data_IF_402468292159
#
_entry.id   IF_402468292159
#
_cell.length_a   1.000
_cell.length_b   1.000
_cell.length_c   1.000
_cell.angle_alpha   90.00
_cell.angle_beta   90.00
_cell.angle_gamma   90.00
#
_symmetry.space_group_name_H-M   'P 1'
#
loop_
_entity.id
_entity.type
_entity.pdbx_description
1 polymer ?
#
# COMPACT_ATOMS: atom_id res chain seq x y z
N UNK A 1 -4.73 -36.56 14.95
CA UNK A 1 -4.12 -36.76 13.69
C UNK A 1 -3.38 -38.39 13.59
N UNK A 2 -2.93 -38.66 14.01
CA UNK A 2 -2.05 -40.20 13.55
C UNK A 2 -3.44 -41.17 13.54
N UNK A 3 -4.25 -40.99 14.95
CA UNK A 3 -5.80 -41.97 15.45
C UNK A 3 -6.38 -42.12 14.37
N UNK A 4 -6.34 -40.82 13.26
CA UNK A 4 -7.07 -40.77 12.09
C UNK A 4 -6.33 -41.12 10.56
N UNK A 5 -5.07 -41.66 10.75
CA UNK A 5 -4.25 -41.83 9.44
C UNK A 5 -3.87 -40.67 8.95
N UNK A 6 -3.86 -39.27 9.12
CA UNK A 6 -3.62 -38.09 8.72
C UNK A 6 -1.91 -37.65 8.78
N UNK A 7 -1.58 -37.66 7.74
CA UNK A 7 -0.06 -36.97 8.00
C UNK A 7 -0.61 -35.84 7.47
N UNK A 8 0.03 -34.74 8.21
CA UNK A 8 -0.09 -33.10 8.50
C UNK A 8 1.73 -33.21 7.17
N UNK A 9 1.41 -32.21 6.25
CA UNK A 9 2.14 -31.76 5.06
C UNK A 9 1.99 -30.64 4.43
N UNK A 10 2.55 -29.89 4.16
CA UNK A 10 2.93 -28.17 3.90
C UNK A 10 3.15 -27.52 5.62
N UNK A 11 4.03 -28.22 6.19
CA UNK A 11 4.51 -26.89 7.66
C UNK A 11 4.89 -26.14 6.97
N UNK A 12 4.32 -24.86 7.39
CA UNK A 12 4.91 -23.24 7.71
C UNK A 12 5.14 -22.82 8.67
N UNK A 13 5.89 -21.64 9.17
CA UNK A 13 5.73 -20.75 10.08
C UNK A 13 6.53 -19.42 10.08
N UNK A 14 6.03 -18.52 10.61
CA UNK A 14 6.75 -16.90 10.84
C UNK A 14 8.41 -16.87 11.56
N UNK A 15 8.30 -18.15 12.22
CA UNK A 15 9.57 -18.23 13.08
C UNK A 15 11.15 -18.76 12.15
N UNK A 16 11.97 -17.98 11.92
CA UNK A 16 12.99 -19.17 10.88
C UNK A 16 13.52 -20.31 11.58
N UNK A 17 14.23 -20.42 13.05
CA UNK A 17 14.78 -21.17 13.95
C UNK A 17 13.85 -22.44 14.06
N UNK A 18 12.83 -22.30 14.69
CA UNK A 18 11.80 -23.15 13.70
C UNK A 18 11.91 -23.86 12.54
N UNK A 19 11.78 -22.95 11.55
CA UNK A 19 11.53 -23.22 10.14
C UNK A 19 12.75 -24.07 9.74
N UNK A 20 14.09 -24.40 10.54
CA UNK A 20 15.10 -25.09 10.36
C UNK A 20 14.95 -25.86 11.49
N UNK A 21 14.93 -25.83 12.22
CA UNK A 21 14.29 -27.12 13.12
C UNK A 21 13.58 -28.22 12.17
N UNK A 22 12.39 -27.95 12.19
CA UNK A 22 11.66 -28.81 11.68
C UNK A 22 11.92 -29.22 10.02
N UNK A 23 13.14 -28.90 9.31
CA UNK A 23 13.86 -29.28 8.37
C UNK A 23 15.35 -30.15 8.90
N UNK A 24 15.39 -29.91 9.89
CA UNK A 24 16.58 -31.00 10.79
C UNK A 24 15.68 -32.02 11.25
N UNK A 25 14.80 -31.83 11.74
CA UNK A 25 13.62 -33.44 12.25
C UNK A 25 12.88 -33.75 10.92
N UNK A 26 13.04 -33.22 9.68
CA UNK A 26 12.51 -34.43 8.58
C UNK A 26 11.05 -33.93 8.25
N UNK A 27 10.54 -32.85 8.52
CA UNK A 27 8.84 -32.99 8.62
C UNK A 27 8.86 -32.30 7.26
N UNK A 28 7.98 -32.58 6.75
CA UNK A 28 7.01 -31.75 5.07
C UNK A 28 6.94 -30.31 5.26
N UNK A 29 8.52 -30.03 5.30
CA UNK A 29 7.79 -28.46 4.82
C UNK A 29 7.78 -27.88 3.66
N UNK A 30 6.54 -26.62 3.43
CA UNK A 30 6.57 -25.61 2.24
C UNK A 30 7.96 -24.85 1.82
N UNK A 31 8.46 -25.01 0.84
CA UNK A 31 9.54 -24.25 0.46
C UNK A 31 8.71 -22.82 0.48
N UNK A 32 9.49 -22.21 0.68
CA UNK A 32 8.92 -20.90 0.80
C UNK A 32 9.48 -20.26 -0.84
N UNK A 33 10.14 -20.83 -1.78
CA UNK A 33 10.45 -20.12 -2.96
C UNK A 33 10.23 -21.17 -3.89
N UNK A 34 8.94 -22.08 -3.59
CA UNK A 34 8.20 -22.94 -4.52
C UNK A 34 7.09 -23.20 -4.48
N UNK A 35 6.68 -21.45 -4.19
CA UNK A 35 5.19 -20.99 -3.92
C UNK A 35 4.88 -21.00 -5.47
N UNK A 36 4.52 -21.54 -6.35
CA UNK A 36 4.06 -21.91 -8.10
C UNK A 36 2.79 -21.24 -8.21
N UNK A 37 1.96 -20.21 -7.81
CA UNK A 37 0.90 -19.61 -8.26
C UNK A 37 1.45 -18.30 -8.29
N UNK A 38 0.75 -17.35 -9.43
CA UNK A 38 1.08 -15.79 -10.41
C UNK A 38 0.89 -14.96 -9.20
N UNK A 39 2.10 -14.17 -9.11
CA UNK A 39 1.67 -12.94 -8.67
C UNK A 39 2.44 -12.97 -7.11
N UNK A 40 2.99 -13.77 -6.15
CA UNK A 40 3.65 -13.20 -4.80
C UNK A 40 4.77 -13.77 -4.18
N UNK A 41 5.22 -13.85 -3.77
CA UNK A 41 6.01 -14.81 -2.32
C UNK A 41 5.64 -14.62 -1.10
N UNK A 42 4.45 -15.78 -1.45
CA UNK A 42 3.12 -15.77 -0.25
C UNK A 42 2.66 -17.15 -0.24
N UNK A 43 1.95 -17.77 1.00
CA UNK A 43 1.55 -18.96 0.93
C UNK A 43 0.17 -18.71 0.84
N UNK A 44 -0.71 -19.27 0.88
CA UNK A 44 -2.27 -19.57 0.73
C UNK A 44 -2.75 -20.14 2.09
N UNK A 45 -3.01 -19.68 3.41
CA UNK A 45 -3.78 -20.10 4.25
C UNK A 45 -5.21 -19.61 4.40
N UNK A 46 -6.28 -20.34 4.21
CA UNK A 46 -7.61 -20.35 4.59
C UNK A 46 -8.44 -19.74 3.27
N UNK A 47 -7.13 -19.46 2.17
CA UNK A 47 -7.22 -18.96 1.17
C UNK A 47 -6.75 -17.62 0.75
N UNK A 48 -6.56 -16.67 1.88
CA UNK A 48 -5.93 -15.61 1.95
C UNK A 48 -4.23 -15.92 1.87
N UNK A 49 -3.73 -14.54 1.34
CA UNK A 49 -2.39 -14.32 1.40
C UNK A 49 -1.26 -14.21 2.00
N UNK A 50 -0.40 -15.35 3.27
CA UNK A 50 0.07 -14.92 4.35
C UNK A 50 1.62 -14.86 3.84
N UNK A 51 2.26 -13.81 3.97
CA UNK A 51 3.11 -13.18 4.25
C UNK A 51 3.94 -14.09 5.80
N UNK A 52 4.85 -15.18 5.56
CA UNK A 52 5.18 -15.53 7.00
C UNK A 52 6.36 -14.54 7.48
N UNK A 53 7.53 -14.26 6.62
CA UNK A 53 8.60 -13.42 6.71
C UNK A 53 7.87 -12.28 7.80
N UNK A 54 7.02 -11.72 7.61
CA UNK A 54 6.70 -10.15 8.22
C UNK A 54 5.40 -10.54 8.88
N UNK A 55 4.91 -11.91 9.22
CA UNK A 55 3.92 -11.92 9.53
C UNK A 55 2.30 -11.52 9.45
N UNK A 56 1.84 -11.26 8.08
CA UNK A 56 0.63 -10.91 8.11
C UNK A 56 -0.12 -11.36 6.97
N UNK A 57 -1.48 -11.48 7.26
CA UNK A 57 -2.56 -11.93 6.00
C UNK A 57 -2.60 -10.62 4.73
N UNK A 58 -3.36 -11.13 3.98
CA UNK A 58 -3.08 -9.75 2.40
C UNK A 58 -4.60 -10.61 1.85
N UNK A 59 -5.54 -10.03 1.90
CA UNK A 59 -6.75 -10.01 0.42
C UNK A 59 -6.00 -9.71 -0.64
N UNK A 60 -6.76 -9.82 -2.04
CA UNK A 60 -5.94 -9.56 -3.33
C UNK A 60 -6.50 -8.23 -3.68
N UNK A 61 -6.08 -7.02 -3.39
CA UNK A 61 -7.26 -5.84 -3.28
C UNK A 61 -6.83 -5.20 -4.96
N UNK A 62 -5.49 -5.80 -5.91
CA UNK A 62 -5.34 -5.50 -6.97
C UNK A 62 -5.88 -5.94 -8.19
N UNK A 63 -6.19 -7.48 -7.92
CA UNK A 63 -7.28 -7.80 -8.98
C UNK A 63 -8.65 -7.61 -9.04
N UNK A 64 -8.91 -6.74 -7.96
CA UNK A 64 -10.37 -6.43 -7.49
C UNK A 64 -10.00 -4.77 -8.30
N UNK A 65 -9.24 -4.24 -7.82
CA UNK A 65 -8.84 -2.90 -8.56
C UNK A 65 -9.28 -2.53 -10.16
N UNK A 66 -8.14 -3.41 -10.47
CA UNK A 66 -7.71 -4.20 -11.60
C UNK A 66 -9.30 -4.07 -12.72
N UNK A 67 -9.87 -5.13 -11.70
CA UNK A 67 -11.41 -5.45 -12.43
C UNK A 67 -12.62 -4.14 -12.51
N UNK A 68 -12.38 -3.27 -11.21
CA UNK A 68 -13.72 -2.53 -10.97
C UNK A 68 -13.23 -1.00 -11.72
N UNK A 69 -11.97 -1.13 -12.27
CA UNK A 69 -11.63 0.41 -13.07
C UNK A 69 -12.42 -0.03 -14.22
N UNK A 70 -13.24 -1.19 -14.79
CA UNK A 70 -13.65 -1.11 -16.31
C UNK A 70 -15.19 -0.57 -16.64
N UNK A 71 -15.83 0.05 -15.14
CA UNK A 71 -16.83 0.68 -14.94
C UNK A 71 -18.16 0.19 -15.44
N UNK A 72 -18.40 -1.12 -15.43
CA UNK A 72 -19.65 -1.74 -16.25
C UNK A 72 -20.80 -1.83 -15.06
N UNK A 73 -21.83 -0.97 -15.51
CA UNK A 73 -22.69 -1.06 -14.71
C UNK A 73 -24.05 -2.08 -14.65
N UNK A 74 -23.56 -3.57 -14.55
CA UNK A 74 -24.55 -4.24 -14.47
C UNK A 74 -24.56 -5.65 -13.42
N UNK A 75 -25.17 -5.85 -13.39
CA UNK A 75 -25.87 -6.99 -12.26
C UNK A 75 -24.44 -7.83 -12.19
N UNK A 76 -24.60 -8.26 -13.40
CA UNK A 76 -23.21 -9.59 -13.61
C UNK A 76 -21.75 -9.30 -13.04
N UNK A 77 -21.67 -7.56 -13.19
CA UNK A 77 -20.29 -6.98 -12.83
C UNK A 77 -20.38 -6.60 -11.40
N UNK A 78 -21.48 -6.56 -10.65
CA UNK A 78 -21.48 -6.48 -9.61
C UNK A 78 -21.11 -8.35 -8.66
N UNK A 79 -22.04 -8.72 -9.33
CA UNK A 79 -21.13 -10.54 -8.06
C UNK A 79 -20.20 -10.55 -8.90
N UNK A 80 -19.46 -10.01 -9.92
CA UNK A 80 -18.25 -10.64 -10.36
C UNK A 80 -17.41 -9.61 -9.36
N UNK A 81 -17.53 -8.88 -8.93
CA UNK A 81 -16.51 -7.65 -8.12
C UNK A 81 -16.72 -8.06 -6.48
N UNK A 82 -18.04 -8.66 -6.46
CA UNK A 82 -18.17 -9.23 -5.18
C UNK A 82 -17.48 -10.40 -4.88
N UNK A 83 -17.42 -11.28 -5.44
CA UNK A 83 -17.03 -12.60 -5.88
C UNK A 83 -15.86 -12.62 -5.41
N UNK A 84 -14.62 -11.41 -5.56
CA UNK A 84 -13.00 -11.44 -5.78
C UNK A 84 -12.83 -11.17 -4.63
N UNK A 85 -13.65 -10.66 -3.75
CA UNK A 85 -14.09 -10.47 -2.70
C UNK A 85 -13.58 -11.73 -1.60
N UNK A 86 -12.64 -11.92 -0.92
CA UNK A 86 -12.72 -13.02 -0.35
C UNK A 86 -12.16 -13.20 1.35
N UNK A 87 -13.23 -12.76 2.07
CA UNK A 87 -13.15 -12.93 3.79
C UNK A 87 -13.50 -13.83 4.48
N UNK A 88 -12.90 -14.82 4.97
CA UNK A 88 -13.50 -16.02 5.57
C UNK A 88 -13.20 -15.65 7.09
N UNK A 89 -12.68 -14.93 7.30
CA UNK A 89 -12.89 -14.20 9.33
C UNK A 89 -13.58 -13.12 9.28
N UNK A 90 -14.42 -12.59 8.11
CA UNK A 90 -15.70 -11.61 8.62
C UNK A 90 -14.98 -10.31 8.81
N UNK A 91 -13.19 -9.84 8.25
CA UNK A 91 -12.54 -9.01 9.15
C UNK A 91 -13.02 -7.28 8.44
N UNK A 92 -13.47 -7.82 7.45
CA UNK A 92 -14.68 -6.80 5.98
C UNK A 92 -16.04 -6.74 6.23
N UNK A 93 -16.43 -7.73 7.16
CA UNK A 93 -18.21 -8.11 6.58
C UNK A 93 -18.69 -6.69 7.09
N UNK A 94 -18.50 -5.71 7.62
CA UNK A 94 -19.14 -4.06 7.71
C UNK A 94 -19.12 -3.58 6.57
N UNK A 95 -18.01 -4.03 5.72
CA UNK A 95 -18.17 -3.16 4.10
C UNK A 95 -18.87 -4.04 2.73
N UNK A 96 -18.38 -5.79 3.21
CA UNK A 96 -19.03 -6.52 2.17
C UNK A 96 -20.55 -7.03 2.75
N UNK A 97 -20.78 -6.39 3.63
CA UNK A 97 -22.12 -6.61 3.89
C UNK A 97 -23.35 -5.82 2.99
N UNK A 98 -22.82 -4.71 2.81
CA UNK A 98 -23.21 -3.09 1.70
C UNK A 98 -23.73 -3.57 0.67
N UNK A 99 -22.58 -4.60 0.16
CA UNK A 99 -22.69 -5.33 -1.30
C UNK A 99 -23.80 -6.48 -1.35
N UNK A 100 -23.77 -7.38 -0.34
CA UNK A 100 -24.60 -8.01 -0.34
C UNK A 100 -26.46 -7.70 0.08
N UNK A 101 -26.12 -6.91 0.30
CA UNK A 101 -27.34 -5.77 0.30
C UNK A 101 -27.68 -5.54 -0.88
N UNK A 102 -27.19 -4.62 -1.86
CA UNK A 102 -27.17 -4.26 -3.47
C UNK A 102 -27.54 -5.24 -4.44
N UNK A 103 -26.76 -6.23 -4.13
CA UNK A 103 -27.26 -7.46 -4.54
C UNK A 103 -28.40 -7.99 -4.19
N UNK A 104 -29.08 -8.07 -3.13
CA UNK A 104 -30.27 -8.21 -2.48
C UNK A 104 -31.20 -7.69 -3.28
N UNK A 105 -30.88 -6.35 -3.52
CA UNK A 105 -31.95 -5.48 -4.28
C UNK A 105 -32.36 -5.47 -5.33
N UNK A 106 -31.11 -6.10 -6.21
CA UNK A 106 -30.91 -6.07 -7.49
C UNK A 106 -31.26 -7.79 -8.05
N UNK A 107 -32.13 -8.92 -6.96
CA UNK A 107 -32.46 -9.63 -6.86
C UNK A 107 -34.34 -9.60 -6.69
N UNK A 108 -35.11 -8.58 -5.74
CA UNK A 108 -35.80 -7.98 -5.61
C UNK A 108 -36.53 -7.45 -6.92
N UNK A 109 -35.31 -6.86 -7.67
CA UNK A 109 -36.34 -5.93 -9.10
C UNK A 109 -35.99 -6.43 -10.35
N UNK A 110 -35.68 -7.82 -10.01
CA UNK A 110 -35.44 -9.19 -10.84
C UNK A 110 -34.88 -8.56 -12.80
N UNK A 111 -33.45 -7.67 -12.20
CA UNK A 111 -33.30 -7.47 -13.53
C UNK A 111 -32.26 -8.28 -14.24
N UNK A 112 -31.98 -8.70 -15.03
CA UNK A 112 -31.34 -9.64 -15.94
C UNK A 112 -29.51 -9.53 -15.61
N UNK A 113 -28.88 -10.39 -16.06
CA UNK A 113 -27.51 -10.29 -15.54
C UNK A 113 -26.93 -8.90 -16.28
N UNK A 114 -26.78 -8.96 -17.36
CA UNK A 114 -26.21 -7.73 -18.37
C UNK A 114 -26.94 -6.52 -19.06
N UNK A 115 -28.26 -6.39 -18.19
CA UNK A 115 -28.96 -4.83 -18.49
C UNK A 115 -28.11 -3.86 -17.07
N UNK A 116 -28.49 -2.41 -17.78
CA UNK A 116 -28.25 -1.82 -16.82
C UNK A 116 -28.58 -1.31 -15.47
N UNK A 117 -28.09 -0.84 -14.65
CA UNK A 117 -28.47 -0.95 -13.84
C UNK A 117 -29.46 0.40 -13.34
N UNK A 118 -30.59 0.26 -12.23
CA UNK A 118 -31.51 1.11 -12.48
C UNK A 118 -30.76 2.11 -11.23
N UNK A 119 -31.02 3.32 -11.85
CA UNK A 119 -30.31 4.45 -11.21
C UNK A 119 -30.28 5.06 -9.99
N UNK A 120 -30.91 4.50 -8.94
CA UNK A 120 -30.84 3.99 -7.50
C UNK A 120 -29.60 3.35 -7.22
N UNK A 121 -29.86 2.10 -7.81
CA UNK A 121 -28.74 1.42 -7.56
C UNK A 121 -27.14 1.65 -7.90
N UNK A 122 -27.59 2.20 -9.02
CA UNK A 122 -26.22 2.76 -9.68
C UNK A 122 -25.81 4.05 -9.06
N UNK A 123 -26.56 4.62 -8.30
CA UNK A 123 -26.01 5.46 -7.41
C UNK A 123 -25.39 5.04 -6.18
N UNK A 124 -26.25 3.67 -5.13
CA UNK A 124 -25.56 3.28 -4.39
C UNK A 124 -24.20 2.33 -4.56
N UNK A 125 -24.17 1.68 -5.69
CA UNK A 125 -22.99 1.52 -6.51
C UNK A 125 -21.44 2.24 -6.63
N UNK A 126 -22.07 3.36 -7.09
CA UNK A 126 -20.96 4.55 -7.36
C UNK A 126 -20.39 4.74 -6.37
N UNK A 127 -21.55 4.79 -4.67
CA UNK A 127 -20.46 5.34 -3.68
C UNK A 127 -19.66 4.38 -2.85
N UNK A 128 -19.53 3.23 -3.47
CA UNK A 128 -18.02 2.20 -2.97
C UNK A 128 -16.76 2.95 -3.89
N UNK A 129 -16.72 3.50 -4.60
CA UNK A 129 -15.64 3.79 -5.64
C UNK A 129 -15.12 5.50 -4.68
N UNK A 130 -15.80 5.58 -4.03
CA UNK A 130 -15.55 7.20 -3.30
C UNK A 130 -14.74 6.64 -2.06
N UNK A 131 -13.60 6.30 -2.29
CA UNK A 131 -12.76 5.70 -1.51
C UNK A 131 -10.95 5.29 -2.04
N UNK A 132 -10.31 6.28 -1.08
CA UNK A 132 -8.86 6.46 -1.98
C UNK A 132 -8.07 5.47 -1.08
N UNK A 133 -6.79 5.96 -1.37
CA UNK A 133 -5.56 5.10 -1.06
C UNK A 133 -4.65 6.21 -0.84
N UNK A 134 -4.17 7.02 0.54
CA UNK A 134 -2.72 7.60 0.09
C UNK A 134 -1.96 7.20 1.47
N UNK A 135 -1.21 7.28 0.59
CA UNK A 135 0.66 7.16 1.11
C UNK A 135 1.32 7.95 1.43
N UNK A 136 1.84 8.28 2.93
CA UNK A 136 2.60 9.07 2.89
C UNK A 136 3.77 8.47 3.48
N UNK A 137 5.38 8.55 2.57
CA UNK A 137 6.96 8.00 3.44
C UNK A 137 7.65 9.25 3.83
N UNK A 138 8.59 8.71 4.80
CA UNK A 138 9.83 9.99 5.16
C UNK A 138 10.50 9.12 5.85
N UNK A 139 11.89 10.02 5.80
CA UNK A 139 13.27 9.34 5.80
C UNK A 139 13.96 10.45 6.69
N UNK A 140 15.03 9.77 7.64
CA UNK A 140 15.90 10.60 8.41
C UNK A 140 16.91 9.60 8.58
N UNK A 141 17.90 10.43 9.36
CA UNK A 141 19.38 9.75 9.35
C UNK A 141 19.32 8.21 10.18
N UNK A 142 17.93 8.00 11.03
CA UNK A 142 17.85 6.95 11.91
C UNK A 142 16.72 6.12 11.54
N UNK A 143 15.80 6.54 10.94
CA UNK A 143 15.37 5.54 10.11
C UNK A 143 14.50 6.04 9.48
N UNK A 144 13.24 4.95 8.30
CA UNK A 144 12.17 5.37 7.38
C UNK A 144 11.15 4.20 7.20
N UNK A 145 10.24 5.27 6.78
CA UNK A 145 9.05 3.86 6.85
C UNK A 145 7.59 4.76 5.58
N UNK A 146 6.54 4.18 5.82
CA UNK A 146 5.51 4.98 5.23
C UNK A 146 4.68 4.23 6.17
N UNK A 147 3.31 5.04 6.28
CA UNK A 147 2.00 5.40 6.45
C UNK A 147 0.78 5.25 5.75
N UNK A 148 -0.37 4.71 5.68
CA UNK A 148 -1.46 4.59 4.56
C UNK A 148 -2.36 4.90 5.51
N UNK A 149 -3.44 5.78 4.27
CA UNK A 149 -4.57 6.08 5.32
C UNK A 149 -5.51 6.01 3.92
N UNK A 150 -7.14 5.59 4.64
CA UNK A 150 -7.70 5.54 3.44
C UNK A 150 -8.85 6.83 3.76
N UNK A 151 -8.70 7.17 2.69
CA UNK A 151 -9.89 8.66 2.55
C UNK A 151 -11.30 8.17 2.31
N UNK A 152 -12.30 8.44 3.08
CA UNK A 152 -13.88 7.72 2.32
C UNK A 152 -14.29 8.94 2.17
N UNK A 153 -15.07 9.41 1.33
CA UNK A 153 -16.54 10.66 0.78
C UNK A 153 -17.38 9.95 1.12
N UNK A 154 -18.15 10.72 1.88
CA UNK A 154 -19.49 10.53 2.25
C UNK A 154 -20.58 11.49 2.40
N UNK A 155 -22.01 11.09 2.76
CA UNK A 155 -22.56 12.35 2.60
C UNK A 155 -22.72 12.83 3.56
N UNK A 156 -22.01 12.70 4.76
CA UNK A 156 -21.45 13.33 5.63
C UNK A 156 -20.41 14.25 6.37
N UNK A 157 -19.78 14.36 4.45
CA UNK A 157 -18.63 15.07 4.65
C UNK A 157 -17.36 13.64 4.27
N UNK A 158 -15.91 13.90 4.62
CA UNK A 158 -15.11 12.98 4.33
C UNK A 158 -14.14 12.21 5.75
N UNK A 159 -14.26 11.10 5.42
CA UNK A 159 -13.66 10.73 6.63
C UNK A 159 -12.16 10.12 6.57
N UNK A 160 -11.42 10.03 7.21
CA UNK A 160 -9.79 9.58 6.83
C UNK A 160 -9.30 9.04 8.14
N UNK A 161 -8.63 7.88 8.03
CA UNK A 161 -7.97 7.02 8.88
C UNK A 161 -6.90 6.18 8.58
N UNK A 162 -6.12 5.74 9.79
CA UNK A 162 -4.57 5.27 9.44
C UNK A 162 -5.24 3.63 9.17
N UNK A 163 -4.65 2.95 8.22
CA UNK A 163 -4.63 1.50 8.08
C UNK A 163 -3.36 0.73 7.90
N UNK A 164 -2.70 0.99 7.62
CA UNK A 164 -0.92 0.39 8.50
C UNK A 164 -0.07 1.08 7.96
N UNK A 165 0.97 1.02 8.87
CA UNK A 165 2.31 1.55 9.05
C UNK A 165 3.38 0.53 8.88
N UNK A 166 4.57 0.92 8.35
CA UNK A 166 6.03 0.36 8.57
C UNK A 166 6.95 1.32 8.35
N UNK A 167 7.91 0.72 9.71
CA UNK A 167 9.57 1.66 9.82
C UNK A 167 10.15 0.82 10.03
N UNK A 168 11.59 1.07 9.30
CA UNK A 168 12.89 0.36 9.45
C UNK A 168 14.06 1.14 9.72
N UNK A 169 14.82 0.88 10.37
CA UNK A 169 16.44 1.65 11.12
C UNK A 169 17.03 1.74 9.93
N UNK A 170 17.41 2.74 9.92
CA UNK A 170 18.65 3.55 9.11
C UNK A 170 19.59 2.05 9.13
N UNK A 171 20.19 1.69 8.00
CA UNK A 171 21.64 1.04 8.30
C UNK A 171 23.16 1.64 8.73
N UNK A 172 23.59 0.89 9.73
CA UNK A 172 24.85 2.14 10.30
C UNK A 172 25.84 1.83 9.47
N UNK A 173 25.80 1.41 8.22
CA UNK A 173 26.98 1.73 6.92
C UNK A 173 26.51 2.86 6.54
N UNK A 174 26.56 3.80 6.73
CA UNK A 174 26.30 5.54 6.66
C UNK A 174 25.58 5.41 4.77
N UNK A 175 24.49 5.28 4.86
CA UNK A 175 23.63 5.45 3.82
C UNK A 175 23.31 6.96 3.66
N UNK A 176 23.20 7.40 2.64
CA UNK A 176 22.98 8.43 2.41
C UNK A 176 21.86 9.07 2.33
N UNK A 177 20.93 10.57 2.55
CA UNK A 177 20.02 10.30 2.97
C UNK A 177 18.93 10.19 2.04
N UNK A 178 18.75 10.85 0.46
CA UNK A 178 18.12 10.36 -0.30
C UNK A 178 17.60 8.94 -0.73
N UNK A 179 19.02 7.92 -0.57
CA UNK A 179 18.53 6.51 -0.30
C UNK A 179 17.72 6.00 0.41
N UNK A 180 17.69 6.51 1.32
CA UNK A 180 16.97 6.49 2.80
C UNK A 180 15.67 6.70 2.31
N UNK A 181 15.12 7.99 1.78
CA UNK A 181 14.03 8.36 1.35
C UNK A 181 13.46 7.76 0.38
N UNK A 182 14.11 7.61 -1.02
CA UNK A 182 13.92 6.06 -1.90
C UNK A 182 13.55 4.96 -1.03
N UNK A 183 13.69 4.92 -0.09
CA UNK A 183 13.37 3.15 0.90
C UNK A 183 12.42 3.37 1.56
N UNK A 184 12.14 4.62 1.57
CA UNK A 184 10.84 4.97 1.99
C UNK A 184 9.88 5.04 1.48
N UNK A 185 9.69 5.89 0.29
CA UNK A 185 8.52 5.57 -0.69
C UNK A 185 8.72 4.27 -1.10
N UNK A 186 9.65 3.10 -1.72
CA UNK A 186 9.63 1.83 -1.34
C UNK A 186 8.70 1.26 -0.56
N UNK A 187 8.41 1.71 0.59
CA UNK A 187 7.91 1.32 1.63
C UNK A 187 6.41 1.71 1.45
N UNK A 188 6.48 2.86 1.25
CA UNK A 188 4.68 2.73 0.58
C UNK A 188 4.31 2.54 -0.37
N UNK A 189 5.27 2.55 -1.38
CA UNK A 189 4.87 1.76 -2.65
C UNK A 189 4.71 0.25 -2.63
N UNK A 190 5.13 -0.35 -1.81
CA UNK A 190 5.07 -1.93 -1.13
C UNK A 190 3.76 -2.14 -0.32
N UNK A 191 3.30 -1.03 0.41
CA UNK A 191 2.44 -1.28 1.48
C UNK A 191 1.05 -1.11 0.18
N UNK A 192 1.17 -0.36 -0.78
CA UNK A 192 0.03 0.21 -1.28
C UNK A 192 -0.14 -0.74 -3.00
N UNK A 193 0.82 -1.31 -3.02
CA UNK A 193 0.50 -2.21 -4.42
C UNK A 193 1.90 -3.27 -4.61
N UNK A 194 1.48 -4.82 -4.69
CA UNK A 194 2.26 -5.42 -5.75
C UNK A 194 2.72 -5.55 -7.35
N UNK A 195 4.10 -5.19 -7.82
CA UNK A 195 3.66 -5.10 -9.40
C UNK A 195 5.10 -5.35 -9.47
N UNK A 196 5.85 -5.81 -10.87
CA UNK A 196 7.01 -6.03 -11.24
C UNK A 196 7.34 -4.94 -12.40
N UNK A 197 8.84 -5.50 -12.61
CA UNK A 197 9.63 -4.20 -12.96
C UNK A 197 10.83 -4.49 -13.55
N UNK A 198 11.26 -3.28 -14.53
CA UNK A 198 12.72 -2.68 -15.09
C UNK A 198 12.62 -1.28 -15.39
N UNK A 199 14.02 -0.64 -15.71
CA UNK A 199 15.53 -0.60 -16.11
C UNK A 199 15.92 0.79 -16.98
N UNK A 200 17.16 1.37 -16.60
CA UNK A 200 18.05 2.05 -15.29
C UNK A 200 18.95 0.73 -14.68
N UNK A 201 19.89 1.18 -14.48
CA UNK A 201 20.73 0.42 -13.41
C UNK A 201 19.86 -0.32 -12.49
N UNK A 202 19.71 -1.46 -12.89
CA UNK A 202 18.37 -2.39 -12.51
C UNK A 202 17.52 -2.35 -10.70
N UNK A 203 18.46 -2.35 -10.19
CA UNK A 203 18.03 -1.99 -8.48
C UNK A 203 17.14 -0.42 -8.52
N UNK A 204 18.30 0.29 -8.86
CA UNK A 204 16.80 1.74 -8.75
C UNK A 204 15.83 1.95 -9.85
N UNK A 205 16.20 1.67 -10.88
CA UNK A 205 15.16 1.64 -11.67
C UNK A 205 13.81 1.08 -11.57
N UNK A 206 13.80 -0.22 -10.73
CA UNK A 206 12.81 -1.39 -10.95
C UNK A 206 12.34 -0.60 -9.28
N UNK A 207 13.26 0.46 -8.57
CA UNK A 207 12.42 1.07 -7.36
C UNK A 207 11.53 2.56 -7.66
N UNK A 208 12.29 3.42 -8.53
CA UNK A 208 11.61 4.39 -9.32
C UNK A 208 10.35 4.07 -9.96
N UNK A 209 10.63 2.96 -10.95
CA UNK A 209 9.53 2.37 -12.06
C UNK A 209 8.41 1.74 -10.80
N UNK A 210 8.81 1.33 -10.00
CA UNK A 210 7.74 0.21 -8.92
C UNK A 210 6.83 1.26 -8.60
N UNK A 211 7.41 2.45 -7.86
CA UNK A 211 6.63 3.85 -7.24
C UNK A 211 5.52 4.43 -8.14
N UNK A 212 6.39 4.97 -9.64
CA UNK A 212 5.43 5.45 -10.37
C UNK A 212 5.17 4.69 -11.17
N UNK A 213 4.79 3.93 -11.06
CA UNK A 213 3.77 2.93 -11.42
C UNK A 213 2.40 2.29 -11.02
N UNK A 214 2.53 2.87 -9.72
CA UNK A 214 1.45 2.42 -9.01
C UNK A 214 0.93 3.45 -7.71
N UNK A 215 2.00 4.52 -7.47
CA UNK A 215 1.49 5.88 -7.32
C UNK A 215 1.33 7.45 -7.97
N UNK A 216 0.64 8.08 -7.60
CA UNK A 216 0.88 9.30 -8.73
C UNK A 216 1.87 10.20 -7.40
N UNK A 217 2.98 10.84 -7.61
CA UNK A 217 3.95 11.28 -6.56
C UNK A 217 3.63 12.74 -6.58
N UNK A 218 3.37 13.16 -5.34
CA UNK A 218 3.23 14.50 -5.03
C UNK A 218 4.64 15.03 -3.91
N UNK A 219 4.54 16.04 -3.63
CA UNK A 219 5.31 16.90 -2.30
C UNK A 219 4.46 17.42 -1.24
N UNK A 220 4.73 16.92 0.00
CA UNK A 220 4.34 17.68 0.76
C UNK A 220 5.25 18.01 2.25
N UNK A 221 5.09 19.01 2.82
CA UNK A 221 6.15 19.96 3.86
C UNK A 221 6.37 18.81 4.81
N UNK A 222 7.23 18.61 5.02
CA UNK A 222 7.70 17.67 6.46
C UNK A 222 7.28 17.95 7.61
N UNK A 223 6.51 18.92 8.09
CA UNK A 223 5.56 19.46 8.94
C UNK A 223 4.02 19.09 8.45
N UNK A 224 3.63 18.71 7.67
CA UNK A 224 1.83 18.23 7.25
C UNK A 224 2.22 16.29 6.95
N UNK A 225 3.38 16.02 6.76
CA UNK A 225 3.49 14.54 6.47
C UNK A 225 3.27 13.93 7.97
N UNK A 226 2.39 13.07 7.76
CA UNK A 226 2.71 12.09 9.47
C UNK A 226 3.56 10.92 9.27
N UNK A 227 4.07 10.50 7.93
CA UNK A 227 5.28 9.81 8.28
C UNK A 227 6.33 10.29 8.70
N UNK A 228 6.51 11.40 9.26
CA UNK A 228 7.75 12.32 10.25
C UNK A 228 7.61 11.69 10.82
N UNK A 229 6.92 11.21 12.07
CA UNK A 229 6.48 10.58 13.28
C UNK A 229 7.22 8.64 13.20
N UNK A 230 7.24 8.68 11.68
CA UNK A 230 8.22 7.18 11.86
C UNK A 230 9.44 7.01 11.35
N UNK A 231 9.91 8.38 11.50
CA UNK A 231 11.41 8.68 10.99
C UNK A 231 12.20 9.58 12.00
N UNK A 232 11.15 9.95 12.86
CA UNK A 232 12.26 10.85 13.54
C UNK A 232 11.56 9.85 15.20
N UNK A 233 10.24 8.99 15.48
CA UNK A 233 9.73 8.87 16.17
C UNK A 233 8.55 9.81 17.04
N UNK A 234 8.16 9.09 18.25
CA UNK A 234 7.18 9.57 18.86
C UNK A 234 7.19 8.99 20.26
N UNK A 235 6.91 10.11 21.68
CA UNK A 235 6.52 9.11 22.62
C UNK A 235 4.79 8.54 22.58
N UNK A 236 4.58 7.65 23.59
CA UNK A 236 3.41 6.73 23.92
C UNK A 236 2.14 8.24 24.22
N UNK A 237 2.49 9.23 24.91
CA UNK A 237 1.50 10.08 25.11
C UNK A 237 1.23 10.74 24.10
N UNK A 238 2.51 11.40 23.45
CA UNK A 238 1.77 12.04 22.18
C UNK A 238 1.33 11.48 21.44
N UNK A 239 1.23 10.45 21.06
CA UNK A 239 0.82 8.30 20.32
C UNK A 239 -0.84 8.63 19.87
N UNK A 240 -1.25 8.77 21.66
CA UNK A 240 -2.54 8.89 21.58
C UNK A 240 -3.08 10.26 21.40
N UNK A 241 -2.72 11.15 21.69
CA UNK A 241 -3.49 12.18 21.10
C UNK A 241 -3.32 12.83 20.10
N UNK A 242 -1.78 12.60 19.14
CA UNK A 242 -1.64 13.21 18.08
C UNK A 242 -2.62 12.82 16.83
N UNK A 243 -3.64 13.83 16.76
CA UNK A 243 -4.50 13.41 15.83
C UNK A 243 -4.69 13.41 13.95
N UNK A 244 -2.67 13.91 13.57
CA UNK A 244 -2.65 13.98 12.42
C UNK A 244 -1.94 12.46 12.02
N UNK A 245 -1.56 11.61 12.94
CA UNK A 245 -1.45 10.53 13.04
C UNK A 245 -2.10 9.58 12.79
N UNK A 246 -3.53 9.94 13.16
CA UNK A 246 -4.51 8.71 12.98
C UNK A 246 -5.74 9.18 11.69
N UNK A 247 -5.69 10.67 11.73
CA UNK A 247 -6.32 10.86 10.24
C UNK A 247 -5.56 11.96 9.02
N UNK A 248 -4.28 11.42 9.56
CA UNK A 248 -3.57 11.87 8.24
C UNK A 248 -3.06 13.31 8.32
N UNK A 249 -2.66 13.75 7.49
CA UNK A 249 -2.60 15.08 6.74
C UNK A 249 -3.76 15.97 6.97
N UNK A 250 -3.50 17.47 7.26
CA UNK A 250 -4.58 18.34 7.15
C UNK A 250 -5.63 18.88 6.40
N UNK A 251 -4.96 18.23 4.73
CA UNK A 251 -5.93 18.38 3.34
C UNK A 251 -6.36 17.61 3.10
N UNK A 252 -5.96 16.01 4.02
CA UNK A 252 -6.82 14.90 3.64
C UNK A 252 -8.16 14.66 3.48
N UNK A 253 -8.93 15.79 5.00
CA UNK A 253 -10.37 15.82 4.99
C UNK A 253 -11.09 16.97 3.94
N UNK A 254 -10.17 17.55 2.99
CA UNK A 254 -10.91 18.64 2.02
C UNK A 254 -11.29 18.11 0.79
N UNK A 255 -11.99 18.49 0.45
CA UNK A 255 -12.76 18.44 -1.05
C UNK A 255 -11.71 18.50 -1.98
N UNK A 256 -10.84 19.76 -2.29
CA UNK A 256 -10.12 19.53 -3.23
C UNK A 256 -8.65 19.56 -2.43
N UNK A 257 -7.71 19.19 -3.16
CA UNK A 257 -6.10 18.79 -2.89
C UNK A 257 -5.51 20.25 -3.13
N UNK A 258 -4.85 20.69 -2.00
CA UNK A 258 -3.74 22.22 -2.42
C UNK A 258 -2.92 22.32 -4.00
N UNK A 259 -3.51 23.17 -4.32
CA UNK A 259 -2.77 23.65 -5.58
C UNK A 259 -1.63 24.04 -5.85
N UNK A 260 -0.85 23.90 -4.80
CA UNK A 260 0.46 23.90 -4.65
C UNK A 260 1.14 22.65 -4.72
N UNK A 261 0.28 21.43 -4.49
CA UNK A 261 0.96 20.56 -5.20
C UNK A 261 1.82 19.99 -6.57
N UNK A 262 3.12 20.02 -6.28
CA UNK A 262 3.77 20.09 -7.72
C UNK A 262 4.00 18.75 -7.90
N UNK A 263 2.89 18.81 -8.99
CA UNK A 263 3.11 16.80 -9.53
C UNK A 263 4.32 16.84 -10.22
N UNK A 264 4.83 15.60 -9.58
CA UNK A 264 6.43 15.37 -10.13
C UNK A 264 6.30 15.34 -11.54
N UNK A 265 6.64 16.09 -12.60
CA UNK A 265 6.65 15.95 -14.06
C UNK A 265 8.00 14.74 -14.32
N UNK A 266 7.58 13.41 -14.92
CA UNK A 266 8.77 12.97 -15.32
C UNK A 266 9.97 13.54 -16.45
N UNK A 267 10.15 15.09 -16.41
CA UNK A 267 11.55 15.18 -17.26
C UNK A 267 12.50 14.50 -17.06
N UNK A 268 12.20 13.11 -17.50
CA UNK A 268 13.37 11.77 -17.49
C UNK A 268 14.44 11.92 -18.71
N UNK A 269 14.83 12.89 -19.30
CA UNK A 269 15.66 13.64 -19.98
C UNK A 269 15.85 14.86 -19.92
N UNK A 270 17.40 15.22 -20.05
CA UNK A 270 18.53 14.46 -20.33
C UNK A 270 19.73 15.07 -19.55
N UNK A 271 20.33 14.60 -18.93
CA UNK A 271 21.89 14.48 -18.21
C UNK A 271 22.96 14.14 -18.64
N UNK A 272 24.05 14.50 -19.31
CA UNK A 272 24.83 13.88 -19.43
C UNK A 272 25.93 13.55 -18.04
N UNK A 273 27.26 12.88 -18.56
CA UNK A 273 27.91 12.72 -17.25
C UNK A 273 28.55 14.27 -16.42
N UNK A 274 29.18 14.70 -17.80
CA UNK A 274 29.69 16.14 -16.22
C UNK A 274 28.64 17.04 -15.88
N UNK A 275 27.27 17.42 -15.91
CA UNK A 275 26.78 17.87 -15.99
C UNK A 275 26.35 17.73 -14.77
N UNK A 276 26.09 16.46 -14.27
CA UNK A 276 25.92 15.66 -12.55
C UNK A 276 26.71 15.96 -11.70
N UNK A 277 28.08 16.35 -12.58
CA UNK A 277 29.17 16.73 -11.63
C UNK A 277 28.95 18.23 -11.39
N UNK A 278 28.86 19.04 -12.24
CA UNK A 278 28.76 20.52 -12.17
C UNK A 278 27.82 20.69 -11.14
N UNK A 279 26.11 20.21 -11.06
CA UNK A 279 25.01 20.76 -10.32
C UNK A 279 25.87 19.98 -8.89
N UNK A 280 26.46 19.02 -8.90
CA UNK A 280 27.12 18.52 -7.81
C UNK A 280 28.43 19.53 -6.63
N UNK A 281 28.80 19.87 -7.61
CA UNK A 281 30.01 21.28 -7.35
C UNK A 281 29.01 22.19 -7.06
N UNK A 282 28.01 22.75 -7.82
CA UNK A 282 27.18 23.64 -7.17
C UNK A 282 26.43 23.71 -5.79
N UNK A 283 25.66 22.53 -5.89
CA UNK A 283 25.40 22.31 -4.49
C UNK A 283 25.91 22.30 -3.37
N UNK A 284 27.35 22.24 -3.34
CA UNK A 284 28.53 22.10 -2.39
C UNK A 284 28.91 23.25 -2.15
N UNK A 285 28.10 24.87 -3.01
CA UNK A 285 28.93 25.92 -2.79
C UNK A 285 27.66 26.95 -2.01
N UNK A 286 26.32 26.30 -1.36
CA UNK A 286 25.45 26.82 -0.84
C UNK A 286 25.42 26.89 0.88
N UNK A 287 25.51 28.18 1.16
CA UNK A 287 25.49 28.26 3.04
C UNK A 287 24.19 27.59 3.47
N UNK A 288 24.99 27.10 5.16
CA UNK A 288 24.29 26.36 5.83
C UNK A 288 22.62 26.38 5.96
N UNK A 289 22.19 27.23 5.98
CA UNK A 289 21.19 28.15 6.60
C UNK A 289 19.97 27.77 5.47
N UNK A 290 20.26 27.83 4.58
CA UNK A 290 18.50 27.25 3.20
C UNK A 290 17.76 25.82 4.02
N UNK A 291 18.75 24.84 4.37
CA UNK A 291 17.87 24.16 4.54
C UNK A 291 16.86 23.32 5.19
N UNK A 292 15.99 24.53 5.86
CA UNK A 292 14.83 24.15 6.57
C UNK A 292 13.43 23.93 5.40
N UNK A 293 13.90 24.08 3.97
CA UNK A 293 12.66 24.29 3.10
C UNK A 293 13.26 22.62 2.48
N UNK A 294 13.47 21.62 2.82
CA UNK A 294 13.53 20.41 2.35
C UNK A 294 12.11 19.64 1.67
N UNK A 295 12.24 19.64 0.66
CA UNK A 295 10.34 19.42 0.16
C UNK A 295 10.91 17.41 -0.51
N UNK A 296 10.07 17.02 0.82
CA UNK A 296 9.93 15.44 0.64
C UNK A 296 8.82 14.31 -0.18
N UNK A 297 9.27 14.21 -1.38
CA UNK A 297 8.88 13.35 -2.04
C UNK A 297 7.76 12.00 -1.49
N UNK A 298 7.03 11.57 -2.16
CA UNK A 298 5.79 10.86 -1.78
C UNK A 298 5.78 9.28 -3.08
#
# INVERSE_FOLDING_TARGET
MEAAGMDLRKWITNDANLMEQWKKENFNVHPVHEAVSLGANGTKVLGLSWNTNEDYLTTDTKSLLEFVSLDKNTKRFILQAVGKIFDPLGLISPFTVRMKCLLQDLWKEEIQWDDPLPTHIEKEWKKWDDVELHSFCDASKKAYGAAIYLRTKSRNGISVKLVTSKSHVAPLNCVTLPRLELLGALVAARLASKGNKTRWKQFVANRVNEITSITDPHSCAGKENPADFLSRGLSADCLVSNSRWWTGAEFLPDSEFPKNFQQVVPELDYLTGHEKETVVQERKKLPEADRSEETVLL
#
